data_IF_115424084637
#
_entry.id   IF_115424084637
#
_cell.length_a   1.000
_cell.length_b   1.000
_cell.length_c   1.000
_cell.angle_alpha   90.00
_cell.angle_beta   90.00
_cell.angle_gamma   90.00
#
_symmetry.space_group_name_H-M   'P 1'
#
loop_
_entity.id
_entity.type
_entity.pdbx_description
1 polymer ?
#
# COMPACT_ATOMS: atom_id res chain seq x y z
N UNK A 1 0.85 39.79 5.83
CA UNK A 1 2.04 39.00 5.72
C UNK A 1 1.77 37.51 6.84
N UNK A 2 1.34 36.74 5.94
CA UNK A 2 1.13 35.13 7.17
C UNK A 2 2.34 34.80 7.33
N UNK A 3 2.45 34.69 9.18
CA UNK A 3 3.74 34.00 9.69
C UNK A 3 3.14 32.22 9.46
N UNK A 4 3.84 31.25 8.83
CA UNK A 4 4.02 31.06 8.09
C UNK A 4 5.43 29.94 9.11
N UNK A 5 5.19 29.25 10.21
CA UNK A 5 6.23 29.09 11.22
C UNK A 5 6.07 27.38 10.66
N UNK A 6 7.65 27.03 9.81
CA UNK A 6 7.86 25.54 9.69
C UNK A 6 8.17 25.08 10.62
N UNK A 7 7.24 23.72 10.76
CA UNK A 7 7.55 22.84 12.17
C UNK A 7 8.21 21.59 11.31
N UNK A 8 9.61 21.84 11.53
CA UNK A 8 11.06 20.98 11.28
C UNK A 8 10.10 19.36 12.18
N UNK A 9 9.79 18.51 11.22
CA UNK A 9 9.82 17.37 11.87
C UNK A 9 10.74 16.05 11.61
N UNK A 10 11.94 16.39 12.40
CA UNK A 10 13.06 14.75 11.97
C UNK A 10 12.28 13.63 12.34
N UNK A 11 11.32 12.99 11.73
CA UNK A 11 11.15 11.54 11.51
C UNK A 11 12.07 10.49 11.46
N UNK A 12 12.70 10.37 12.96
CA UNK A 12 13.78 9.21 13.04
C UNK A 12 13.42 7.92 12.19
N UNK A 13 14.62 7.32 11.53
CA UNK A 13 14.61 6.20 10.37
C UNK A 13 13.25 5.81 9.87
N UNK A 14 13.16 5.82 8.82
CA UNK A 14 11.69 4.35 8.36
C UNK A 14 12.44 2.98 8.36
N UNK A 15 11.78 2.60 9.48
CA UNK A 15 12.19 0.52 9.22
C UNK A 15 12.74 -0.02 7.83
N UNK A 16 13.63 -0.38 7.78
CA UNK A 16 14.45 -0.70 7.03
C UNK A 16 14.46 -2.42 6.61
N UNK A 17 13.35 -2.91 6.90
CA UNK A 17 12.49 -4.31 6.84
C UNK A 17 11.45 -4.43 5.83
N UNK A 18 11.53 -5.65 5.05
CA UNK A 18 10.33 -6.12 3.75
C UNK A 18 9.42 -5.10 4.51
N UNK A 19 9.11 -5.09 4.03
CA UNK A 19 7.15 -4.69 3.90
C UNK A 19 6.47 -5.59 3.56
N UNK A 20 5.32 -5.86 4.85
CA UNK A 20 4.45 -6.62 5.09
C UNK A 20 3.58 -7.14 3.48
N UNK A 21 3.65 -8.25 2.71
CA UNK A 21 2.67 -8.32 2.10
C UNK A 21 1.06 -8.27 2.02
N UNK A 22 0.35 -6.82 1.55
CA UNK A 22 -0.76 -6.90 1.51
C UNK A 22 -1.25 -6.85 0.75
N UNK A 23 -2.18 -7.26 0.94
CA UNK A 23 -3.47 -7.41 -0.72
C UNK A 23 -3.65 -6.01 -1.26
N UNK A 24 -3.80 -5.76 -2.12
CA UNK A 24 -4.03 -4.43 -2.91
C UNK A 24 -5.39 -4.15 -3.24
N UNK A 25 -6.88 -3.42 -3.04
CA UNK A 25 -7.96 -3.46 -3.44
C UNK A 25 -7.96 -3.40 -5.09
N UNK A 26 -7.25 -2.63 -5.51
CA UNK A 26 -7.31 -2.41 -6.97
C UNK A 26 -7.28 -3.02 -7.86
N UNK A 27 -6.25 -4.51 -7.02
CA UNK A 27 -6.39 -5.30 -7.98
C UNK A 27 -8.06 -6.17 -8.20
N UNK A 28 -9.37 -6.23 -7.48
CA UNK A 28 -10.17 -6.38 -7.52
C UNK A 28 -10.83 -5.71 -8.80
N UNK A 29 -10.39 -4.25 -9.49
CA UNK A 29 -10.61 -4.19 -10.42
C UNK A 29 -10.56 -4.47 -11.85
N UNK A 30 -9.37 -5.51 -11.63
CA UNK A 30 -9.19 -5.94 -12.89
C UNK A 30 -9.84 -7.71 -13.58
N UNK A 31 -10.29 -6.83 -14.64
CA UNK A 31 -11.43 -7.94 -15.36
C UNK A 31 -10.86 -9.74 -15.20
N UNK A 32 -11.80 -10.74 -14.79
CA UNK A 32 -10.97 -11.85 -14.76
C UNK A 32 -10.81 -12.24 -13.36
N UNK A 33 -10.06 -11.34 -12.98
CA UNK A 33 -9.08 -11.33 -11.37
C UNK A 33 -10.10 -12.66 -10.76
N UNK A 34 -11.28 -12.91 -10.23
CA UNK A 34 -12.14 -14.29 -9.68
C UNK A 34 -11.88 -15.60 -10.08
N UNK A 35 -11.54 -15.38 -11.53
CA UNK A 35 -11.47 -16.91 -11.95
C UNK A 35 -9.94 -17.40 -12.09
N UNK A 36 -8.76 -16.27 -12.03
CA UNK A 36 -7.59 -15.85 -12.07
C UNK A 36 -6.95 -16.72 -11.04
N UNK A 37 -7.47 -15.92 -9.48
CA UNK A 37 -7.39 -16.70 -8.35
C UNK A 37 -7.88 -18.11 -8.36
N UNK A 38 -9.15 -18.31 -8.63
CA UNK A 38 -9.67 -19.74 -8.43
C UNK A 38 -8.56 -21.18 -9.17
N UNK A 39 -8.08 -20.41 -10.22
CA UNK A 39 -7.02 -20.99 -11.06
C UNK A 39 -6.15 -21.39 -10.58
N UNK A 40 -5.26 -20.54 -9.80
CA UNK A 40 -4.13 -20.39 -9.26
C UNK A 40 -3.87 -21.50 -7.81
N UNK A 41 -5.49 -20.85 -7.19
CA UNK A 41 -5.83 -21.66 -6.18
C UNK A 41 -5.65 -23.53 -6.12
N UNK A 42 -6.26 -23.92 -7.30
CA UNK A 42 -6.74 -24.97 -7.75
C UNK A 42 -5.28 -25.75 -8.60
N UNK A 43 -4.55 -24.90 -8.68
CA UNK A 43 -3.02 -25.29 -9.58
C UNK A 43 -2.31 -25.78 -8.14
N UNK A 44 -2.21 -25.15 -7.58
CA UNK A 44 -1.49 -25.50 -6.55
C UNK A 44 -2.09 -26.78 -5.72
N UNK A 45 -0.88 -27.74 -5.18
CA UNK A 45 -1.30 -29.18 -4.93
C UNK A 45 -0.63 -29.65 -4.19
N UNK A 46 -0.76 -29.69 -2.64
CA UNK A 46 0.33 -29.74 -1.28
C UNK A 46 0.05 -30.95 -0.44
N UNK A 47 1.21 -31.48 0.36
CA UNK A 47 0.60 -32.97 0.93
C UNK A 47 1.28 -32.41 2.30
N UNK A 48 0.23 -33.21 3.49
CA UNK A 48 0.98 -32.66 4.49
C UNK A 48 -0.52 -32.63 5.66
N UNK A 49 -0.15 -32.37 6.82
CA UNK A 49 -1.09 -31.91 7.76
C UNK A 49 -1.62 -30.70 6.96
N UNK A 50 -3.40 -30.37 7.36
CA UNK A 50 -4.28 -29.39 7.05
C UNK A 50 -3.52 -27.72 6.84
N UNK A 51 -2.93 -27.78 8.13
CA UNK A 51 -2.03 -26.52 8.68
C UNK A 51 -1.21 -26.17 7.45
N UNK A 52 -0.61 -27.08 7.23
CA UNK A 52 0.80 -27.36 6.40
C UNK A 52 0.64 -26.86 5.27
N UNK A 53 -0.56 -27.60 4.52
CA UNK A 53 -1.24 -27.30 3.22
C UNK A 53 -2.11 -26.39 2.90
N UNK A 54 -2.43 -25.41 4.21
CA UNK A 54 -3.17 -24.01 3.74
C UNK A 54 -1.97 -23.18 3.41
N UNK A 55 -1.17 -23.34 4.67
CA UNK A 55 -0.03 -22.27 4.79
C UNK A 55 0.66 -22.29 3.74
N UNK A 56 1.28 -23.36 2.75
CA UNK A 56 1.50 -23.74 1.46
C UNK A 56 0.70 -23.01 0.31
N UNK A 57 -0.05 -23.30 0.43
CA UNK A 57 -1.01 -22.38 -0.37
C UNK A 57 -1.24 -21.05 -0.52
N UNK A 58 -1.18 -20.28 0.72
CA UNK A 58 -1.02 -18.61 0.98
C UNK A 58 -0.15 -18.47 0.64
N UNK A 59 1.16 -19.38 0.51
CA UNK A 59 2.87 -18.50 -0.27
C UNK A 59 2.57 -18.87 -1.37
N UNK A 60 1.81 -19.82 -1.94
CA UNK A 60 1.85 -20.20 -3.36
C UNK A 60 0.92 -18.55 -4.11
N UNK A 61 0.12 -18.51 -3.71
CA UNK A 61 -1.05 -17.78 -4.11
C UNK A 61 -0.42 -16.11 -4.11
N UNK A 62 0.37 -15.77 -2.88
CA UNK A 62 1.23 -14.59 -2.66
C UNK A 62 2.07 -14.22 -3.36
N UNK A 63 2.93 -15.42 -3.91
CA UNK A 63 3.84 -15.26 -5.15
C UNK A 63 3.23 -15.01 -6.49
N UNK A 64 2.18 -15.85 -6.68
CA UNK A 64 1.76 -15.36 -8.36
C UNK A 64 1.04 -13.80 -8.17
N UNK A 65 0.34 -13.56 -7.16
CA UNK A 65 -0.37 -12.47 -6.51
C UNK A 65 0.93 -11.25 -6.71
N UNK A 66 2.18 -11.17 -6.74
CA UNK A 66 3.15 -10.39 -6.21
C UNK A 66 3.68 -10.32 -7.99
N UNK A 67 3.50 -11.38 -8.86
CA UNK A 67 4.74 -11.40 -10.07
C UNK A 67 3.65 -10.70 -10.59
N UNK A 68 1.98 -11.31 -10.81
CA UNK A 68 1.26 -10.51 -11.55
C UNK A 68 1.02 -8.58 -11.28
N UNK A 69 1.06 -8.68 -10.11
CA UNK A 69 1.04 -7.26 -9.73
C UNK A 69 1.87 -6.27 -10.05
N UNK A 70 3.31 -6.96 -10.40
CA UNK A 70 4.30 -6.88 -11.41
C UNK A 70 4.34 -6.49 -12.70
N UNK A 71 3.52 -7.26 -13.44
CA UNK A 71 3.04 -7.34 -14.60
C UNK A 71 2.29 -6.37 -14.62
N UNK A 72 0.84 -6.75 -14.47
CA UNK A 72 -0.09 -6.22 -14.76
C UNK A 72 -0.34 -4.69 -14.20
N UNK A 73 0.00 -4.60 -13.35
CA UNK A 73 0.16 -2.75 -12.45
C UNK A 73 1.19 -1.84 -12.66
N UNK A 74 2.53 -3.07 -12.02
CA UNK A 74 3.26 -2.19 -12.22
C UNK A 74 3.88 -1.11 -10.86
N UNK A 75 4.53 -0.16 -11.21
CA UNK A 75 4.06 1.17 -10.30
C UNK A 75 2.42 1.94 -11.27
N UNK A 76 1.62 2.01 -10.49
CA UNK A 76 1.00 2.96 -10.46
C UNK A 76 0.70 4.36 -10.67
N UNK A 77 1.84 5.13 -10.00
CA UNK A 77 2.07 6.23 -10.27
C UNK A 77 2.32 6.55 -11.51
N UNK A 78 3.75 5.95 -12.04
CA UNK A 78 3.85 5.67 -13.12
C UNK A 78 3.46 6.10 -14.19
N UNK A 79 2.37 4.90 -14.43
CA UNK A 79 1.35 4.48 -15.18
C UNK A 79 0.92 5.85 -15.50
N UNK A 80 0.14 6.36 -14.44
CA UNK A 80 -0.64 7.76 -13.89
C UNK A 80 -0.19 8.74 -15.24
N UNK A 81 1.09 9.35 -14.77
CA UNK A 81 1.71 10.23 -14.77
C UNK A 81 2.12 9.59 -16.74
N UNK A 82 2.52 8.53 -17.28
CA UNK A 82 2.79 8.37 -18.59
C UNK A 82 1.91 8.58 -19.70
N UNK A 83 0.23 8.39 -18.73
CA UNK A 83 -0.66 8.72 -19.48
C UNK A 83 -0.97 10.13 -19.25
N UNK A 84 -0.81 10.91 -18.64
CA UNK A 84 -0.80 12.02 -18.35
C UNK A 84 -0.38 12.90 -19.76
N UNK A 85 1.30 12.70 -19.70
CA UNK A 85 1.88 13.20 -20.63
C UNK A 85 1.80 12.67 -22.11
N UNK A 86 1.02 11.67 -22.60
CA UNK A 86 0.13 11.30 -23.46
C UNK A 86 -1.14 12.16 -24.08
N UNK A 87 -1.63 12.88 -22.78
CA UNK A 87 -3.12 13.17 -23.16
C UNK A 87 -2.23 14.91 -23.57
N UNK A 88 -1.44 15.43 -22.34
CA UNK A 88 -0.88 16.62 -22.63
C UNK A 88 -0.36 17.05 -24.28
N UNK A 89 0.40 15.74 -24.85
CA UNK A 89 0.66 16.07 -25.89
C UNK A 89 -0.01 15.96 -26.97
N UNK A 90 -1.21 15.13 -27.01
CA UNK A 90 -2.39 15.18 -27.85
C UNK A 90 -3.38 16.41 -27.90
N UNK A 91 -3.23 17.00 -26.75
CA UNK A 91 -3.85 18.72 -26.52
C UNK A 91 -2.61 19.74 -27.34
N UNK A 92 -1.82 19.41 -26.93
CA UNK A 92 -0.97 20.29 -27.52
C UNK A 92 -0.71 20.19 -28.95
N UNK A 93 -0.72 19.29 -29.71
CA UNK A 93 -0.92 18.76 -30.95
C UNK A 93 -2.29 19.49 -31.53
N UNK A 94 -3.48 19.22 -30.68
CA UNK A 94 -4.96 19.55 -31.32
C UNK A 94 -4.62 21.24 -31.15
N UNK A 95 -4.01 21.91 -30.77
CA UNK A 95 -3.78 23.40 -30.94
C UNK A 95 -3.04 23.55 -32.18
N UNK A 96 -1.83 23.01 -32.33
CA UNK A 96 -1.47 23.42 -33.45
C UNK A 96 -1.83 22.78 -34.90
N UNK A 97 -2.54 22.00 -34.81
CA UNK A 97 -3.26 21.22 -35.94
C UNK A 97 -4.31 20.27 -35.82
N UNK A 98 -5.26 20.53 -36.33
CA UNK A 98 -6.43 18.97 -36.55
C UNK A 98 -5.60 17.75 -36.52
N UNK A 99 -6.56 17.12 -35.84
CA UNK A 99 -5.89 15.29 -35.43
C UNK A 99 -6.80 14.94 -36.59
N UNK A 100 -6.17 13.59 -37.24
CA UNK A 100 -6.63 12.56 -37.65
C UNK A 100 -7.39 11.97 -36.94
N UNK A 101 -8.27 10.80 -37.69
CA UNK A 101 -9.05 10.04 -36.71
C UNK A 101 -8.54 8.75 -36.06
N UNK A 102 -7.51 8.14 -36.32
CA UNK A 102 -6.63 7.80 -35.63
C UNK A 102 -5.82 8.34 -34.35
N UNK A 103 -5.56 9.43 -34.97
CA UNK A 103 -4.87 10.15 -33.78
C UNK A 103 -6.00 10.72 -32.08
N UNK A 104 -7.37 11.04 -32.95
CA UNK A 104 -7.98 11.21 -32.11
C UNK A 104 -8.84 10.00 -31.30
N UNK A 105 -8.93 9.12 -32.12
CA UNK A 105 -8.62 7.10 -31.40
C UNK A 105 -7.55 7.34 -30.43
N UNK A 106 -6.40 7.00 -30.42
CA UNK A 106 -5.13 6.94 -29.52
C UNK A 106 -5.18 8.61 -28.70
N UNK A 107 -5.88 9.55 -28.51
CA UNK A 107 -6.03 10.47 -27.82
C UNK A 107 -7.27 9.60 -26.87
N UNK A 108 -7.95 9.42 -27.12
CA UNK A 108 -9.56 8.63 -26.33
C UNK A 108 -9.03 7.71 -25.39
N UNK A 109 -7.98 6.68 -25.99
CA UNK A 109 -7.62 5.79 -25.40
C UNK A 109 -6.18 6.43 -24.04
N UNK A 110 -5.58 7.43 -24.85
CA UNK A 110 -4.91 7.90 -23.54
C UNK A 110 -5.80 8.38 -22.07
N UNK A 111 -6.55 8.79 -22.69
CA UNK A 111 -8.23 9.46 -21.57
C UNK A 111 -8.48 8.28 -20.80
N UNK A 112 -8.63 7.33 -21.50
CA UNK A 112 -9.29 6.18 -20.72
C UNK A 112 -8.28 5.58 -19.84
N UNK A 113 -6.93 5.47 -20.59
CA UNK A 113 -5.90 4.69 -19.60
C UNK A 113 -5.88 5.46 -18.28
N UNK A 114 -5.44 7.11 -18.38
CA UNK A 114 -5.44 7.91 -17.60
C UNK A 114 -6.63 7.85 -16.48
N UNK A 115 -8.00 7.87 -16.82
CA UNK A 115 -8.82 7.81 -16.07
C UNK A 115 -8.76 6.45 -14.98
N UNK A 116 -8.73 5.29 -15.74
CA UNK A 116 -8.47 4.02 -15.07
C UNK A 116 -7.35 4.21 -14.48
N UNK A 117 -5.76 4.37 -14.89
CA UNK A 117 -5.00 4.83 -13.15
C UNK A 117 -5.10 5.34 -12.35
N UNK A 118 -6.09 6.31 -12.67
CA UNK A 118 -6.43 7.56 -11.43
C UNK A 118 -7.16 6.82 -10.53
N UNK A 119 -8.30 5.96 -11.08
CA UNK A 119 -9.46 5.20 -9.89
C UNK A 119 -8.13 3.88 -9.49
N UNK A 120 -7.67 3.68 -10.06
CA UNK A 120 -6.64 2.65 -9.62
C UNK A 120 -6.15 3.09 -8.06
N UNK A 121 -5.32 4.20 -8.49
CA UNK A 121 -4.45 5.11 -7.55
C UNK A 121 -5.47 5.57 -6.16
N UNK A 122 -6.66 6.17 -6.50
CA UNK A 122 -7.57 6.75 -5.77
C UNK A 122 -8.00 5.29 -4.49
N UNK A 123 -7.85 4.27 -5.40
CA UNK A 123 -8.62 2.88 -4.46
C UNK A 123 -7.58 2.67 -3.56
N UNK A 124 -5.89 2.39 -3.68
CA UNK A 124 -5.00 2.03 -3.31
C UNK A 124 -4.74 3.10 -1.95
N UNK A 125 -5.01 4.43 -2.27
CA UNK A 125 -5.04 5.77 -1.10
C UNK A 125 -5.70 5.43 -0.27
N UNK A 126 -7.11 5.12 -0.61
CA UNK A 126 -8.56 4.38 0.41
C UNK A 126 -8.01 3.69 1.38
N UNK A 127 -7.72 2.56 0.76
CA UNK A 127 -7.40 1.21 1.67
C UNK A 127 -5.87 1.76 2.85
N UNK A 128 -4.81 2.55 1.96
CA UNK A 128 -3.72 2.75 2.63
C UNK A 128 -3.95 3.51 3.63
N UNK A 129 -5.15 4.90 3.37
CA UNK A 129 -5.30 5.98 4.92
C UNK A 129 -6.47 4.93 5.75
N UNK A 130 -7.32 3.50 5.35
CA UNK A 130 -8.11 3.02 6.05
C UNK A 130 -9.70 4.18 6.52
N UNK A 131 -9.55 5.72 5.68
CA UNK A 131 -10.64 6.05 5.85
C UNK A 131 -11.85 5.53 4.84
N UNK A 132 -12.92 5.57 5.72
CA UNK A 132 -14.52 4.92 4.98
C UNK A 132 -15.40 5.72 4.70
N UNK A 133 -14.74 7.26 5.26
CA UNK A 133 -15.66 8.72 5.15
C UNK A 133 -16.07 9.14 3.85
N UNK A 134 -15.22 8.88 2.90
CA UNK A 134 -15.24 9.45 1.78
C UNK A 134 -15.71 9.04 0.38
N UNK A 135 -16.41 9.98 0.05
CA UNK A 135 -17.64 9.14 -1.31
C UNK A 135 -16.14 9.20 -2.39
N UNK A 136 -16.57 8.29 -3.68
CA UNK A 136 -15.84 8.34 -4.57
C UNK A 136 -16.04 9.36 -5.46
N UNK A 137 -14.76 10.02 -5.49
CA UNK A 137 -14.74 11.07 -6.79
C UNK A 137 -14.03 12.68 -6.18
N UNK A 138 -14.01 12.11 -4.60
CA UNK A 138 -12.95 13.34 -4.08
C UNK A 138 -12.01 13.18 -4.29
N UNK A 139 -11.73 14.64 -4.47
CA UNK A 139 -9.87 14.88 -4.84
C UNK A 139 -8.79 15.29 -4.23
N UNK A 140 -9.18 14.64 -2.99
CA UNK A 140 -8.29 14.93 -2.24
C UNK A 140 -7.24 14.04 -1.60
N UNK A 141 -6.10 13.97 -3.21
CA UNK A 141 -5.12 13.13 -2.69
C UNK A 141 -3.89 13.30 -1.75
N UNK A 142 -4.13 14.78 -1.61
CA UNK A 142 -3.02 15.32 -0.57
C UNK A 142 -3.46 14.99 0.78
N UNK A 143 -4.92 14.57 1.11
CA UNK A 143 -5.39 14.23 2.41
C UNK A 143 -4.71 13.00 3.07
N UNK A 144 -5.12 11.77 1.68
CA UNK A 144 -4.60 10.24 1.87
C UNK A 144 -3.38 10.02 2.18
N UNK A 145 -2.64 10.81 1.54
CA UNK A 145 -0.92 10.92 1.94
C UNK A 145 -0.77 11.45 3.16
N UNK A 146 -1.45 12.50 3.75
CA UNK A 146 -0.99 13.18 5.24
C UNK A 146 -1.52 11.60 5.99
N UNK A 147 -2.40 11.16 6.02
CA UNK A 147 -3.39 10.33 6.50
C UNK A 147 -2.60 8.99 6.96
N UNK A 148 -2.01 8.37 5.50
CA UNK A 148 -1.25 7.23 5.24
C UNK A 148 0.25 7.23 5.45
N UNK A 149 0.51 8.27 5.45
CA UNK A 149 1.78 8.95 6.38
C UNK A 149 1.37 8.96 8.01
N UNK A 150 0.61 9.49 8.27
CA UNK A 150 0.38 9.72 10.06
C UNK A 150 0.08 8.27 10.42
N UNK A 151 -0.90 7.16 10.08
CA UNK A 151 -0.69 5.96 10.14
C UNK A 151 0.55 5.37 9.94
N UNK A 152 1.41 5.50 8.78
CA UNK A 152 2.69 4.97 9.24
C UNK A 152 3.45 5.33 10.29
N UNK A 153 3.66 6.64 10.59
CA UNK A 153 4.15 7.02 11.83
C UNK A 153 3.91 6.58 13.19
N UNK A 154 2.36 6.45 13.31
CA UNK A 154 2.05 5.33 14.47
C UNK A 154 2.27 4.44 14.38
N UNK A 155 2.21 3.67 13.47
CA UNK A 155 2.26 2.07 13.25
C UNK A 155 4.23 2.01 13.76
N UNK A 156 4.58 3.20 13.81
CA UNK A 156 6.21 2.72 13.72
C UNK A 156 6.86 2.70 15.21
N UNK A 157 7.46 1.13 15.48
CA UNK A 157 7.93 0.62 16.92
C UNK A 157 9.12 1.09 16.94
N UNK A 158 9.51 2.47 17.39
CA UNK A 158 11.33 2.62 17.62
C UNK A 158 11.67 1.98 18.66
N UNK A 159 11.23 1.91 19.66
CA UNK A 159 11.88 1.18 20.63
C UNK A 159 10.56 0.04 21.79
N UNK A 160 11.53 -1.16 21.89
CA UNK A 160 10.48 -2.07 22.53
C UNK A 160 11.15 -2.14 24.35
N UNK A 161 10.33 -2.26 25.47
CA UNK A 161 11.12 -2.44 26.71
C UNK A 161 10.78 -4.48 26.97
N UNK A 162 12.13 -5.07 27.12
CA UNK A 162 11.97 -5.90 27.59
C UNK A 162 11.84 -6.38 29.11
N UNK A 163 12.14 -6.45 30.17
CA UNK A 163 12.94 -6.97 31.35
C UNK A 163 13.49 -5.99 32.23
N UNK A 164 12.91 -4.72 31.95
CA UNK A 164 13.40 -3.36 32.38
C UNK A 164 14.37 -2.77 31.42
N UNK A 165 15.07 -3.19 30.34
CA UNK A 165 15.91 -3.06 29.41
C UNK A 165 14.82 -2.33 28.27
N UNK A 166 15.40 -0.86 27.38
CA UNK A 166 15.45 -0.74 26.48
C UNK A 166 15.72 -1.08 25.25
N UNK A 167 15.35 -1.82 24.04
CA UNK A 167 15.87 -2.18 22.83
C UNK A 167 15.25 -0.91 21.83
N UNK A 168 16.49 -0.55 21.41
CA UNK A 168 16.75 0.53 20.33
C UNK A 168 17.10 0.41 19.01
N UNK A 169 17.73 -1.02 18.87
CA UNK A 169 18.09 -1.50 17.76
C UNK A 169 17.28 -1.81 17.00
N UNK A 170 16.92 -2.06 15.99
CA UNK A 170 16.03 -2.26 15.10
C UNK A 170 15.90 -3.80 14.98
N UNK A 171 17.36 -4.38 15.25
CA UNK A 171 17.70 -6.13 15.31
C UNK A 171 16.92 -6.46 16.50
N UNK A 172 17.28 -6.00 17.10
CA UNK A 172 17.25 -6.23 18.85
C UNK A 172 15.22 -6.30 19.02
N UNK A 173 14.69 -5.11 17.89
CA UNK A 173 13.50 -4.85 18.50
C UNK A 173 13.01 -6.25 17.47
N UNK A 174 13.57 -6.44 16.60
CA UNK A 174 12.73 -7.44 15.81
C UNK A 174 13.09 -9.28 16.34
N UNK A 175 14.20 -9.25 17.06
CA UNK A 175 14.47 -10.61 17.96
C UNK A 175 13.72 -10.39 18.99
N UNK A 176 13.42 -9.43 19.66
CA UNK A 176 12.51 -9.30 21.11
C UNK A 176 10.42 -9.42 21.02
N UNK A 177 10.48 -8.65 19.75
CA UNK A 177 8.95 -8.72 19.44
C UNK A 177 8.42 -10.32 19.76
N UNK A 178 8.87 -11.60 19.25
CA UNK A 178 8.14 -12.76 19.19
C UNK A 178 8.28 -13.39 20.85
N UNK A 179 9.20 -12.59 21.44
CA UNK A 179 9.22 -13.30 22.79
C UNK A 179 8.38 -12.52 23.55
N UNK A 180 7.86 -10.99 23.19
CA UNK A 180 6.96 -10.21 23.98
C UNK A 180 5.31 -10.31 23.70
N UNK A 181 5.26 -11.00 22.26
CA UNK A 181 4.21 -11.72 21.98
C UNK A 181 3.75 -12.64 22.85
N UNK A 182 4.38 -13.57 22.94
CA UNK A 182 4.43 -15.18 23.52
C UNK A 182 4.32 -15.02 25.13
N UNK A 183 4.91 -13.86 25.78
CA UNK A 183 4.56 -13.41 26.99
C UNK A 183 3.98 -13.16 27.12
N UNK A 184 3.35 -12.26 26.69
CA UNK A 184 1.54 -11.23 26.60
C UNK A 184 0.39 -12.44 26.79
N UNK A 185 0.40 -13.51 25.89
CA UNK A 185 -0.16 -14.70 25.36
C UNK A 185 -0.10 -15.72 26.78
N UNK A 186 0.68 -15.55 27.45
CA UNK A 186 0.55 -16.80 28.64
C UNK A 186 0.45 -15.87 29.97
N UNK A 187 0.83 -14.62 30.13
CA UNK A 187 0.52 -14.26 31.80
C UNK A 187 -0.87 -13.53 31.31
N UNK A 188 -1.70 -13.99 31.28
CA UNK A 188 -3.28 -13.27 31.15
C UNK A 188 -3.32 -12.50 32.45
N UNK A 189 -2.31 -11.51 33.01
CA UNK A 189 -2.93 -10.10 34.14
C UNK A 189 -1.68 -8.61 33.41
N UNK A 190 -2.47 -7.70 33.15
CA UNK A 190 -2.24 -6.29 33.96
C UNK A 190 -1.14 -5.87 33.37
N UNK A 191 -0.06 -6.35 32.67
CA UNK A 191 1.38 -5.73 32.52
C UNK A 191 0.90 -4.31 31.54
N UNK A 192 1.01 -3.21 31.93
CA UNK A 192 0.77 -1.65 31.79
C UNK A 192 1.93 -1.82 29.99
N UNK A 193 0.78 -1.69 28.74
CA UNK A 193 2.00 -1.56 27.49
C UNK A 193 1.94 0.21 27.54
N UNK A 194 2.71 0.50 28.43
CA UNK A 194 3.67 1.77 27.91
C UNK A 194 4.68 1.54 26.44
N UNK A 195 3.84 1.20 25.49
CA UNK A 195 4.31 1.88 24.27
C UNK A 195 4.40 3.13 24.22
N UNK A 196 5.78 3.32 24.07
CA UNK A 196 6.33 4.97 24.50
C UNK A 196 5.56 5.50 22.75
N UNK A 197 4.54 5.27 22.55
CA UNK A 197 4.17 6.25 21.58
C UNK A 197 4.40 7.65 22.26
N UNK A 198 4.39 8.51 21.29
CA UNK A 198 4.59 10.02 22.13
C UNK A 198 3.31 10.59 21.74
N UNK A 199 2.59 10.90 23.07
CA UNK A 199 1.15 11.12 22.96
C UNK A 199 1.03 12.52 22.87
N UNK A 200 0.40 12.87 21.95
CA UNK A 200 -0.89 13.93 21.98
C UNK A 200 -1.66 14.20 20.83
N UNK A 201 -3.30 14.34 20.71
CA UNK A 201 -3.83 15.04 19.79
C UNK A 201 -4.28 14.31 18.39
#
# INVERSE_FOLDING_TARGET
MSDHFPILMDGGGLRRGPIPFRFENMWLKAEGVKDLLKQWWEEGSFSGSTSFILAEKLKFMKAKLKEWNRNSFGRVEYRKNTALEQMEYWDAKEKTSRLSLEELEARNEAKEEYKKWVLLEEITWRQKSREVWLKEGDRNTGFFHKMANAHRRRNNVDRIKINGAWLTEENDIRKGSPMLLRRCLTRGNGGLLYLGCSLRC
#
